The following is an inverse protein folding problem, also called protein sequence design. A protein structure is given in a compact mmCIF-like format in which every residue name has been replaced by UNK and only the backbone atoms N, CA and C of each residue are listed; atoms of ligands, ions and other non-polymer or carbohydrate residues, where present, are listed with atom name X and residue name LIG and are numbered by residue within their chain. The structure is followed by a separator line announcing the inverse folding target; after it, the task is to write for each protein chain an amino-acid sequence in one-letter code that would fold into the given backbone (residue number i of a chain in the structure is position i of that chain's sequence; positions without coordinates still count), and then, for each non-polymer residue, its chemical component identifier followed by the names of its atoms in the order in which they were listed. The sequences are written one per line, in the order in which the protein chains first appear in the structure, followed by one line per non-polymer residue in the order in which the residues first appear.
data_IF_598166614968
#
_entry.id   IF_598166614968
#
_cell.length_a   1.000
_cell.length_b   1.000
_cell.length_c   1.000
_cell.angle_alpha   90.00
_cell.angle_beta   90.00
_cell.angle_gamma   90.00
#
_symmetry.space_group_name_H-M   'P 1'
#
loop_
_entity.id
_entity.type
_entity.pdbx_description
1 polymer ?
#
# COMPACT_ATOMS: atom_id res chain seq x y z
N UNK A 1 6.73 0.11 4.71
CA UNK A 1 6.28 -0.31 6.14
C UNK A 1 8.07 -0.05 7.08
N UNK A 2 9.41 0.12 7.13
CA UNK A 2 10.30 0.43 7.61
C UNK A 2 10.20 1.73 8.10
N UNK A 3 10.24 2.93 7.50
CA UNK A 3 9.99 3.55 7.51
C UNK A 3 9.17 4.82 8.48
N UNK A 4 7.61 3.86 8.37
CA UNK A 4 6.70 4.10 9.74
C UNK A 4 6.75 3.69 10.82
N UNK A 5 7.49 2.50 10.88
CA UNK A 5 8.16 1.85 11.97
C UNK A 5 8.73 3.12 12.62
N UNK A 6 10.05 2.82 11.73
CA UNK A 6 10.75 3.86 12.76
C UNK A 6 10.45 5.37 12.65
N UNK A 7 9.54 5.91 12.37
CA UNK A 7 8.62 7.03 12.62
C UNK A 7 8.12 6.95 14.41
N UNK A 8 7.46 6.04 14.16
CA UNK A 8 6.59 5.54 15.52
C UNK A 8 7.43 5.42 16.52
N UNK A 9 8.49 4.85 16.73
CA UNK A 9 9.79 4.37 17.56
C UNK A 9 10.08 5.69 17.87
N UNK A 10 10.72 6.87 17.29
CA UNK A 10 10.81 7.64 17.05
C UNK A 10 10.06 8.64 18.10
N UNK A 11 8.99 8.76 17.99
CA UNK A 11 7.65 9.21 18.75
C UNK A 11 7.92 8.89 19.78
N UNK A 12 7.71 7.25 20.07
CA UNK A 12 7.69 6.60 21.44
C UNK A 12 9.15 7.01 22.15
N UNK A 13 10.04 7.35 21.83
CA UNK A 13 11.09 7.36 22.44
C UNK A 13 11.66 9.16 22.58
N UNK A 14 10.93 9.62 22.07
CA UNK A 14 10.52 11.08 22.23
C UNK A 14 9.51 11.45 23.75
N UNK A 15 8.53 10.45 24.20
CA UNK A 15 7.97 10.18 25.12
C UNK A 15 6.74 10.80 24.56
N UNK A 16 6.42 10.76 23.40
CA UNK A 16 4.66 11.09 22.70
C UNK A 16 4.16 9.31 23.28
N UNK A 17 4.25 9.35 24.26
CA UNK A 17 3.48 7.61 23.95
C UNK A 17 1.71 7.53 23.96
N UNK A 18 1.08 8.49 24.11
CA UNK A 18 -0.28 9.01 23.68
C UNK A 18 -0.33 9.57 22.56
N UNK A 19 0.50 9.16 21.77
CA UNK A 19 0.64 9.36 19.99
C UNK A 19 1.07 7.94 19.59
N UNK A 20 1.37 7.17 20.30
CA UNK A 20 1.82 5.67 19.58
C UNK A 20 1.10 4.88 20.46
N UNK A 21 1.00 4.74 21.56
CA UNK A 21 0.20 3.24 22.21
C UNK A 21 -0.84 2.83 22.14
N UNK A 22 -1.54 2.24 22.08
CA UNK A 22 -3.04 1.53 21.27
C UNK A 22 -3.62 1.96 19.97
N UNK A 23 -2.75 3.22 19.76
CA UNK A 23 -2.87 3.55 18.05
C UNK A 23 -2.91 2.57 17.19
N UNK A 24 -3.85 2.67 15.96
CA UNK A 24 -3.72 2.18 15.10
C UNK A 24 -3.77 2.73 13.94
N UNK A 25 -2.57 2.32 13.40
CA UNK A 25 -1.95 3.39 12.12
C UNK A 25 -2.03 2.32 10.53
N UNK A 26 -2.31 2.71 9.39
CA UNK A 26 -2.79 2.38 8.28
C UNK A 26 -1.03 2.53 7.61
N UNK A 27 -0.50 1.61 6.88
CA UNK A 27 0.64 1.68 5.86
C UNK A 27 0.59 1.73 4.96
N UNK A 28 -0.74 2.09 4.05
CA UNK A 28 -1.19 2.56 2.66
C UNK A 28 -0.54 3.88 2.03
N UNK A 29 0.10 3.29 0.71
CA UNK A 29 0.66 4.51 -0.24
C UNK A 29 -1.03 5.17 -0.47
N UNK A 30 -1.75 4.56 -0.86
CA UNK A 30 -3.18 5.28 -1.75
C UNK A 30 -4.64 4.09 -2.04
N UNK A 31 -5.73 4.31 -1.88
CA UNK A 31 -6.90 3.98 -2.30
C UNK A 31 -7.21 3.89 -3.82
N UNK A 32 -7.25 2.64 -4.35
CA UNK A 32 -7.64 2.53 -6.02
C UNK A 32 -8.45 1.38 -6.66
N UNK A 33 -9.15 1.71 -7.42
CA UNK A 33 -9.43 0.20 -7.78
C UNK A 33 -8.68 -0.35 -8.65
N UNK A 34 -8.61 -1.68 -9.36
CA UNK A 34 -7.72 -2.69 -10.19
C UNK A 34 -7.59 -2.02 -11.64
N UNK A 35 -8.54 -1.06 -11.62
CA UNK A 35 -8.09 -0.72 -13.10
C UNK A 35 -7.33 0.95 -12.93
N UNK A 36 -7.77 1.30 -11.76
CA UNK A 36 -6.89 2.68 -11.22
C UNK A 36 -5.25 2.33 -11.32
N UNK A 37 -4.87 0.74 -10.62
CA UNK A 37 -4.02 0.67 -10.51
C UNK A 37 -3.11 -0.10 -12.12
N UNK A 38 -3.78 0.07 -13.03
CA UNK A 38 -2.87 -0.89 -14.01
C UNK A 38 -3.13 0.72 -14.56
N UNK A 39 -3.61 1.80 -14.86
CA UNK A 39 -3.41 3.28 -15.40
C UNK A 39 -1.96 3.67 -14.71
N UNK A 40 -2.00 3.51 -13.32
CA UNK A 40 -0.74 4.32 -12.82
C UNK A 40 0.87 3.45 -13.42
N UNK A 41 0.30 1.99 -13.62
CA UNK A 41 1.57 0.72 -13.97
C UNK A 41 1.62 1.35 -15.59
N UNK A 42 0.85 2.36 -16.46
CA UNK A 42 0.87 2.12 -18.18
C UNK A 42 1.44 3.76 -17.91
N UNK A 43 1.11 4.52 -16.83
CA UNK A 43 1.35 6.21 -16.97
C UNK A 43 3.26 5.79 -16.96
N UNK A 44 3.56 5.02 -15.59
CA UNK A 44 4.77 4.57 -15.07
C UNK A 44 5.80 3.76 -16.05
N UNK A 45 5.67 3.28 -16.83
CA UNK A 45 6.07 2.90 -18.21
C UNK A 45 5.90 3.30 -19.37
N UNK A 46 5.29 4.36 -19.55
CA UNK A 46 4.91 5.05 -20.86
C UNK A 46 4.74 3.88 -22.23
N UNK A 47 3.98 2.76 -21.52
CA UNK A 47 3.66 1.57 -21.93
C UNK A 47 2.37 0.81 -22.10
N UNK A 48 1.37 0.15 -22.74
CA UNK A 48 0.16 -0.27 -22.76
C UNK A 48 0.67 -1.36 -21.84
N UNK A 49 0.20 -2.36 -20.64
CA UNK A 49 -0.32 -3.57 -20.54
C UNK A 49 -1.21 -4.14 -20.67
N UNK A 50 -0.95 -5.37 -21.29
CA UNK A 50 -1.99 -6.05 -21.17
C UNK A 50 -2.49 -7.05 -19.61
N UNK A 51 -3.75 -6.85 -19.42
CA UNK A 51 -4.01 -7.57 -18.50
C UNK A 51 -5.02 -8.91 -18.03
N UNK A 52 -4.69 -10.06 -17.65
CA UNK A 52 -5.25 -11.10 -17.37
C UNK A 52 -5.57 -11.46 -15.94
N UNK A 53 -7.23 -12.35 -15.80
CA UNK A 53 -7.17 -12.04 -14.33
C UNK A 53 -7.53 -13.59 -13.95
N UNK A 54 -6.48 -13.83 -13.32
CA UNK A 54 -6.42 -15.63 -12.69
C UNK A 54 -7.65 -15.88 -12.33
N UNK A 55 -8.31 -17.19 -12.35
CA UNK A 55 -9.13 -17.69 -11.12
C UNK A 55 -9.41 -17.57 -9.94
N UNK A 56 -10.64 -17.53 -9.45
CA UNK A 56 -10.47 -17.25 -7.81
C UNK A 56 -9.60 -18.52 -7.39
N UNK A 57 -9.03 -18.10 -6.36
CA UNK A 57 -8.32 -19.39 -5.65
C UNK A 57 -8.85 -20.28 -4.68
N UNK A 58 -8.63 -21.72 -5.11
CA UNK A 58 -9.04 -22.79 -4.31
C UNK A 58 -9.31 -22.21 -3.01
N UNK A 59 -10.19 -22.66 -1.96
CA UNK A 59 -10.45 -22.86 -0.79
C UNK A 59 -9.33 -23.31 0.32
N UNK A 60 -8.49 -24.41 -0.26
CA UNK A 60 -7.12 -25.20 0.32
C UNK A 60 -6.11 -24.04 -0.15
N UNK A 61 -6.10 -22.89 -1.19
CA UNK A 61 -5.21 -22.02 -0.70
C UNK A 61 -4.46 -21.19 0.22
N UNK A 62 -3.46 -21.25 0.90
CA UNK A 62 -3.45 -20.74 2.34
C UNK A 62 -3.66 -18.91 2.19
N UNK A 63 -4.23 -18.34 1.04
CA UNK A 63 -3.92 -17.11 0.55
C UNK A 63 -5.34 -17.04 0.43
N UNK A 64 -6.09 -17.70 0.02
CA UNK A 64 -7.89 -17.82 -0.46
C UNK A 64 -8.29 -17.14 0.64
N UNK A 65 -8.35 -16.94 1.97
CA UNK A 65 -8.55 -16.26 3.41
C UNK A 65 -9.05 -14.85 2.88
N UNK A 66 -7.25 -14.55 2.65
CA UNK A 66 -7.61 -13.19 2.72
C UNK A 66 -7.83 -12.22 1.51
N UNK A 67 -7.83 -13.02 0.41
CA UNK A 67 -8.46 -12.70 -1.30
C UNK A 67 -9.71 -12.73 -0.92
N UNK A 68 -10.61 -13.12 -0.51
CA UNK A 68 -11.94 -13.36 -0.10
C UNK A 68 -12.60 -12.10 0.94
N UNK A 69 -11.49 -11.91 1.94
CA UNK A 69 -11.91 -11.21 2.95
C UNK A 69 -12.06 -9.78 2.45
N UNK A 70 -10.66 -9.36 1.53
CA UNK A 70 -10.36 -8.46 0.82
C UNK A 70 -11.62 -7.76 -0.07
N UNK A 71 -12.16 -8.63 -0.68
CA UNK A 71 -13.16 -8.86 -1.49
C UNK A 71 -14.35 -8.48 -1.21
N UNK A 72 -14.81 -9.01 0.56
CA UNK A 72 -16.12 -9.02 1.03
C UNK A 72 -16.27 -7.88 1.76
N UNK A 73 -15.15 -7.44 2.73
CA UNK A 73 -15.19 -6.48 3.52
C UNK A 73 -14.36 -5.26 3.35
N UNK A 74 -14.90 -3.79 3.13
CA UNK A 74 -14.27 -3.04 2.84
C UNK A 74 -12.82 -2.30 3.91
N UNK A 75 -11.05 -2.53 3.81
CA UNK A 75 -10.22 -2.42 4.31
C UNK A 75 -10.08 -0.86 5.09
N UNK A 76 -9.97 -0.53 6.61
CA UNK A 76 -9.61 0.23 7.18
C UNK A 76 -11.00 1.51 6.51
N UNK A 77 -12.10 1.11 6.64
CA UNK A 77 -12.69 2.23 5.81
C UNK A 77 -13.43 3.60 6.33
N UNK A 78 -12.74 3.73 7.75
CA UNK A 78 -12.87 4.89 8.52
C UNK A 78 -11.44 5.69 7.86
N UNK A 79 -10.36 5.24 8.07
CA UNK A 79 -9.10 5.42 7.53
C UNK A 79 -8.25 6.18 6.43
N UNK A 80 -8.21 7.61 6.59
CA UNK A 80 -7.54 8.27 5.31
C UNK A 80 -6.37 7.51 5.01
N UNK A 81 -6.10 7.12 3.73
CA UNK A 81 -4.70 6.74 2.86
C UNK A 81 -4.57 7.60 1.94
N UNK A 82 -2.84 8.05 2.01
CA UNK A 82 -1.98 7.64 3.08
C UNK A 82 -2.40 8.54 4.67
N UNK A 83 -1.86 8.01 5.35
CA UNK A 83 -2.37 7.93 6.83
C UNK A 83 -1.67 9.10 7.08
N UNK A 84 -2.38 10.82 7.52
CA UNK A 84 -2.07 12.43 7.45
C UNK A 84 -1.05 12.10 8.77
N UNK A 85 -1.30 11.17 9.92
CA UNK A 85 -0.55 10.65 11.23
C UNK A 85 0.88 10.60 10.83
N UNK A 86 0.94 9.67 10.15
CA UNK A 86 2.16 9.17 9.67
C UNK A 86 3.16 10.22 8.82
N UNK A 87 2.59 10.95 7.73
CA UNK A 87 2.78 12.05 7.39
C UNK A 87 3.34 13.17 8.13
N UNK A 88 2.89 13.67 9.12
CA UNK A 88 3.02 14.62 10.11
C UNK A 88 4.52 13.97 10.95
N UNK A 89 4.80 12.83 10.87
CA UNK A 89 5.67 12.29 11.62
C UNK A 89 7.04 12.42 10.62
N UNK A 90 6.88 12.89 9.30
CA UNK A 90 7.91 12.93 8.62
C UNK A 90 7.69 11.56 7.54
N UNK A 91 6.77 10.78 7.50
CA UNK A 91 7.11 9.34 6.93
C UNK A 91 6.27 9.91 5.37
N UNK A 92 7.46 9.73 4.32
CA UNK A 92 7.02 10.30 2.70
C UNK A 92 6.60 8.94 2.57
N UNK A 93 5.39 8.70 1.67
CA UNK A 93 4.75 7.64 1.02
C UNK A 93 5.37 7.83 -1.02
N UNK A 94 5.50 7.34 -1.38
CA UNK A 94 5.67 6.85 -2.92
C UNK A 94 4.39 6.11 -3.96
N UNK A 95 4.65 6.70 -5.13
CA UNK A 95 3.32 6.06 -5.73
C UNK A 95 3.55 5.10 -6.25
N UNK A 96 2.45 3.92 -6.94
CA UNK A 96 2.64 3.16 -7.83
C UNK A 96 3.58 3.54 -9.21
N UNK A 97 3.15 4.85 -9.80
CA UNK A 97 3.87 5.46 -11.18
C UNK A 97 5.44 5.69 -10.66
N UNK A 98 5.89 6.04 -9.24
CA UNK A 98 7.44 6.11 -9.33
C UNK A 98 7.87 5.10 -9.01
N UNK A 99 7.68 3.99 -7.99
CA UNK A 99 7.92 2.48 -8.20
C UNK A 99 7.71 1.95 -9.59
N UNK A 100 7.25 2.14 -10.28
CA UNK A 100 7.53 1.37 -11.71
C UNK A 100 8.77 2.20 -12.62
N UNK A 101 8.24 3.27 -12.33
CA UNK A 101 9.27 4.04 -13.54
C UNK A 101 10.87 4.31 -12.56
N UNK A 102 10.85 3.96 -11.30
CA UNK A 102 12.24 3.60 -10.91
C UNK A 102 12.58 2.18 -10.41
N UNK A 103 11.41 1.32 -10.20
CA UNK A 103 12.45 0.12 -9.37
C UNK A 103 11.66 -0.82 -10.73
N UNK A 104 10.53 -1.21 -10.75
CA UNK A 104 10.48 -2.03 -11.60
C UNK A 104 10.24 -2.50 -13.10
N UNK A 105 10.71 -1.11 -13.83
CA UNK A 105 10.60 -1.29 -15.10
C UNK A 105 12.45 -1.53 -15.64
N UNK A 106 13.48 -1.62 -14.53
CA UNK A 106 14.36 -2.45 -15.07
C UNK A 106 14.43 -3.79 -14.58
N UNK A 107 13.91 -4.38 -13.66
CA UNK A 107 12.96 -6.11 -13.98
C UNK A 107 12.45 -6.32 -14.59
N UNK A 108 11.73 -5.86 -15.78
CA UNK A 108 10.98 -6.24 -16.77
C UNK A 108 11.79 -6.71 -18.23
N UNK A 109 13.15 -5.77 -18.41
CA UNK A 109 14.12 -5.80 -19.60
C UNK A 109 13.13 -5.27 -20.90
N UNK A 110 12.68 -3.88 -20.31
CA UNK A 110 12.15 -3.02 -21.44
C UNK A 110 12.40 -2.42 -21.96
#
# INVERSE_FOLDING_TARGET
MGPCVLALIKQYDAGKLNEVNGQKYVMGTERYTIEDNFRKIEEGLGKKVNVEFAPPPALSDPRAAMIYVLKEFPWYPDMTIPDPRLIAMGVKFGTVEEFVRTELKTHLGL
#
